data_IF_681361338273
#
_entry.id   IF_681361338273
#
_cell.length_a   1.000
_cell.length_b   1.000
_cell.length_c   1.000
_cell.angle_alpha   90.00
_cell.angle_beta   90.00
_cell.angle_gamma   90.00
#
_symmetry.space_group_name_H-M   'P 1'
#
loop_
_entity.id
_entity.type
_entity.pdbx_description
1 polymer ?
#
# COMPACT_ATOMS: atom_id res chain seq x y z
N UNK A 1 46.22 1.81 26.67
CA UNK A 1 45.62 1.77 25.85
C UNK A 1 44.34 2.64 25.95
N UNK A 2 43.89 3.37 24.78
CA UNK A 2 43.06 4.51 24.92
C UNK A 2 41.49 3.89 24.11
N UNK A 3 41.08 3.57 24.82
CA UNK A 3 39.81 3.23 24.49
C UNK A 3 38.71 4.45 23.90
N UNK A 4 38.70 3.75 22.34
CA UNK A 4 38.06 4.77 21.37
C UNK A 4 36.46 4.77 21.65
N UNK A 5 35.96 6.35 22.47
CA UNK A 5 34.59 6.26 21.76
C UNK A 5 34.36 7.00 20.80
N UNK A 6 34.00 5.91 20.43
CA UNK A 6 32.74 6.67 18.98
C UNK A 6 31.46 6.94 19.17
N UNK A 7 31.06 8.24 18.73
CA UNK A 7 29.93 8.09 18.88
C UNK A 7 28.88 7.25 18.23
N UNK A 8 28.12 6.74 18.63
CA UNK A 8 27.25 6.19 18.41
C UNK A 8 25.72 6.86 17.80
N UNK A 9 26.19 6.24 15.80
CA UNK A 9 24.86 7.09 15.36
C UNK A 9 23.45 7.00 15.74
N UNK A 10 22.88 7.69 16.09
CA UNK A 10 21.11 7.49 16.93
C UNK A 10 20.59 6.60 16.29
N UNK A 11 20.52 5.56 16.11
CA UNK A 11 19.80 4.55 14.95
C UNK A 11 18.28 5.42 14.91
N UNK A 12 17.37 5.68 13.94
CA UNK A 12 16.26 5.97 13.05
C UNK A 12 14.90 5.56 14.42
N UNK A 13 14.70 6.23 15.55
CA UNK A 13 13.88 5.55 16.20
C UNK A 13 12.72 5.10 15.50
N UNK A 14 11.90 4.50 15.68
CA UNK A 14 10.48 3.98 14.94
C UNK A 14 9.18 4.98 15.74
N UNK A 15 8.65 5.88 15.04
CA UNK A 15 7.77 6.97 15.56
C UNK A 15 6.74 6.27 16.65
N UNK A 16 6.30 5.73 16.34
CA UNK A 16 5.54 4.74 17.46
C UNK A 16 5.99 4.26 18.68
N UNK A 17 6.51 3.77 18.45
CA UNK A 17 7.67 3.38 19.84
C UNK A 17 8.27 4.45 20.34
N UNK A 18 8.64 5.67 19.71
CA UNK A 18 9.25 6.61 20.28
C UNK A 18 7.68 7.76 21.33
N UNK A 19 6.29 7.43 20.57
CA UNK A 19 5.11 8.12 20.87
C UNK A 19 5.08 7.09 22.49
N UNK A 20 5.15 6.18 22.07
CA UNK A 20 4.66 5.18 23.70
C UNK A 20 5.87 5.58 25.07
N UNK A 21 7.21 5.67 24.74
CA UNK A 21 8.28 5.79 25.38
C UNK A 21 7.74 7.54 25.89
N UNK A 22 7.42 8.35 25.06
CA UNK A 22 7.46 9.61 25.47
C UNK A 22 6.00 9.99 26.41
N UNK A 23 5.03 9.19 25.89
CA UNK A 23 3.46 9.46 26.73
C UNK A 23 3.74 8.83 28.60
N UNK A 24 4.88 8.07 28.45
CA UNK A 24 4.68 7.03 29.60
C UNK A 24 5.85 7.65 30.31
N UNK A 25 7.08 7.89 29.60
CA UNK A 25 8.21 8.61 30.72
C UNK A 25 7.68 10.03 31.89
N UNK A 26 8.03 9.27 33.06
CA UNK A 26 7.98 10.69 33.72
C UNK A 26 8.94 11.74 33.94
N UNK A 27 9.73 11.52 33.83
CA UNK A 27 10.99 12.39 33.78
C UNK A 27 10.88 13.61 32.60
N UNK A 28 9.69 13.55 31.21
CA UNK A 28 9.52 14.47 30.59
C UNK A 28 7.97 15.31 31.35
N UNK A 29 8.26 16.81 31.05
CA UNK A 29 7.11 17.29 31.59
C UNK A 29 6.12 17.04 30.73
N UNK A 30 5.00 17.52 30.92
CA UNK A 30 3.25 16.76 29.88
C UNK A 30 3.11 18.40 29.13
N UNK A 31 3.63 19.32 29.26
CA UNK A 31 3.53 20.58 27.88
C UNK A 31 4.54 19.99 27.28
N UNK A 32 5.65 19.24 27.07
CA UNK A 32 6.64 18.83 26.70
C UNK A 32 6.36 17.43 25.46
N UNK A 33 5.84 16.59 26.44
CA UNK A 33 4.85 15.21 25.98
C UNK A 33 4.18 15.74 24.82
N UNK A 34 2.92 17.00 25.21
CA UNK A 34 2.00 17.08 24.35
C UNK A 34 2.86 17.46 22.61
N UNK A 35 3.82 18.90 23.09
CA UNK A 35 4.54 18.99 21.93
C UNK A 35 5.37 17.62 21.44
N UNK A 36 6.19 17.19 21.58
CA UNK A 36 6.99 15.74 20.88
C UNK A 36 5.80 14.84 20.03
N UNK A 37 4.59 14.58 21.27
CA UNK A 37 3.49 13.59 20.41
C UNK A 37 3.01 14.51 19.33
N UNK A 38 2.40 15.73 19.28
CA UNK A 38 1.93 16.21 18.39
C UNK A 38 2.82 16.43 17.14
N UNK A 39 4.17 16.45 17.09
CA UNK A 39 4.76 16.22 15.97
C UNK A 39 5.12 15.09 15.31
N UNK A 40 5.09 13.88 16.43
CA UNK A 40 5.39 12.32 15.82
C UNK A 40 3.85 12.68 15.36
N UNK A 41 2.70 12.50 15.86
CA UNK A 41 1.34 12.77 15.44
C UNK A 41 1.13 13.23 13.45
N UNK A 42 1.97 14.33 13.52
CA UNK A 42 1.98 14.83 11.79
C UNK A 42 2.42 14.17 11.20
N UNK A 43 3.83 13.22 11.72
CA UNK A 43 4.75 12.62 10.52
C UNK A 43 3.90 11.22 10.55
N UNK A 44 3.10 10.47 11.04
CA UNK A 44 2.42 9.27 11.22
C UNK A 44 1.13 9.31 10.82
N UNK A 45 0.97 10.44 10.05
CA UNK A 45 -0.71 10.89 9.29
C UNK A 45 -1.77 10.82 10.43
N UNK A 46 -1.22 10.88 11.86
CA UNK A 46 -2.51 11.32 12.76
C UNK A 46 -2.95 12.71 13.03
N UNK A 47 -2.21 13.62 12.41
CA UNK A 47 -2.06 15.02 12.80
C UNK A 47 -3.01 15.89 12.89
N UNK A 48 -4.81 15.13 11.96
CA UNK A 48 -6.17 15.98 12.35
C UNK A 48 -6.59 15.41 13.60
N UNK A 49 -6.22 14.02 13.79
CA UNK A 49 -6.77 13.83 15.51
C UNK A 49 -5.96 14.22 16.48
N UNK A 50 -5.07 14.28 16.56
CA UNK A 50 -4.22 15.11 17.62
C UNK A 50 -4.47 16.16 17.92
N UNK A 51 -4.71 17.39 16.54
CA UNK A 51 -4.99 18.95 16.74
C UNK A 51 -6.10 18.74 17.29
N UNK A 52 -7.69 17.79 17.08
CA UNK A 52 -8.73 17.89 17.65
C UNK A 52 -8.55 17.62 19.13
N UNK A 53 -7.15 16.31 19.28
CA UNK A 53 -7.37 16.82 20.66
C UNK A 53 -6.26 17.46 21.93
N UNK A 54 -6.01 18.30 20.85
CA UNK A 54 -4.49 19.40 21.65
C UNK A 54 -6.07 20.62 22.11
N UNK A 55 -6.57 20.97 21.24
CA UNK A 55 -7.87 21.75 21.15
C UNK A 55 -8.81 21.47 22.62
N UNK A 56 -8.96 20.39 23.01
CA UNK A 56 -9.55 20.06 24.08
C UNK A 56 -9.00 20.28 25.58
N UNK A 57 -8.98 21.74 26.02
CA UNK A 57 -8.59 22.21 26.68
C UNK A 57 -9.12 22.28 28.05
N UNK A 58 -10.18 21.89 28.09
CA UNK A 58 -11.00 21.14 29.20
C UNK A 58 -10.59 19.82 29.75
N UNK A 59 -9.73 18.97 29.22
CA UNK A 59 -9.08 18.06 29.25
C UNK A 59 -8.02 17.97 30.09
N UNK A 60 -7.68 17.66 31.33
CA UNK A 60 -6.51 17.94 32.00
C UNK A 60 -5.74 16.82 31.31
N UNK A 61 -4.58 17.60 31.63
CA UNK A 61 -3.19 17.26 30.40
C UNK A 61 -2.63 16.13 30.38
N UNK A 62 -2.97 15.49 31.58
CA UNK A 62 -2.74 14.01 31.53
C UNK A 62 -3.44 12.96 30.58
N UNK A 63 -4.42 13.35 30.50
CA UNK A 63 -5.74 12.40 29.44
C UNK A 63 -5.39 13.24 28.04
N UNK A 64 -4.82 14.03 27.41
CA UNK A 64 -5.11 14.57 26.69
C UNK A 64 -3.89 13.74 25.86
N UNK A 65 -2.18 13.70 26.65
CA UNK A 65 -1.08 12.84 26.06
C UNK A 65 -1.89 11.12 26.29
N UNK A 66 -2.94 10.90 27.74
CA UNK A 66 -2.86 9.23 26.84
C UNK A 66 -3.83 9.04 25.37
N UNK A 67 -4.92 10.09 25.60
CA UNK A 67 -5.26 10.21 24.51
C UNK A 67 -4.49 10.26 22.68
N UNK A 68 -3.70 11.22 22.61
CA UNK A 68 -3.01 11.53 21.79
C UNK A 68 -1.86 10.46 20.97
N UNK A 69 -1.43 9.92 22.58
CA UNK A 69 -0.74 8.58 22.55
C UNK A 69 -1.52 7.06 21.79
N UNK A 70 -2.51 7.31 22.55
CA UNK A 70 -3.32 6.17 21.74
C UNK A 70 -4.36 6.14 20.15
N UNK A 71 -4.15 7.55 20.50
CA UNK A 71 -4.31 7.93 18.53
C UNK A 71 -3.35 7.48 17.94
N UNK A 72 -1.72 7.61 17.87
CA UNK A 72 -1.11 7.50 17.36
C UNK A 72 -0.49 5.98 17.59
N UNK A 73 -1.05 4.82 18.47
CA UNK A 73 -0.85 3.74 18.46
C UNK A 73 -2.19 2.86 17.21
N UNK A 74 -3.20 3.71 17.54
CA UNK A 74 -3.84 2.83 16.43
C UNK A 74 -3.51 3.33 15.12
N UNK A 75 -2.56 4.26 14.95
CA UNK A 75 -2.84 4.86 13.48
C UNK A 75 -1.37 3.73 13.08
N UNK A 76 -0.33 3.76 13.70
CA UNK A 76 0.31 1.99 13.80
C UNK A 76 -0.24 0.95 13.08
N UNK A 77 -1.50 0.78 13.98
CA UNK A 77 -2.08 -0.55 13.57
C UNK A 77 -2.99 -0.21 12.05
N UNK A 78 -3.36 0.64 11.87
CA UNK A 78 -4.00 1.02 10.45
C UNK A 78 -2.87 0.82 9.56
N UNK A 79 -2.11 1.49 9.71
CA UNK A 79 -0.94 1.33 8.78
C UNK A 79 -0.66 -0.05 8.67
N UNK A 80 -0.22 -1.15 9.78
CA UNK A 80 0.20 -2.40 9.50
C UNK A 80 -0.86 -3.21 8.68
N UNK A 81 -2.24 -3.19 9.12
CA UNK A 81 -3.63 -3.55 8.37
C UNK A 81 -3.26 -3.34 6.92
N UNK A 82 -2.98 -1.57 6.66
CA UNK A 82 -3.11 -1.42 5.04
C UNK A 82 -1.81 -1.85 4.33
N UNK A 83 -0.82 -2.46 4.42
CA UNK A 83 0.25 -3.36 4.10
C UNK A 83 0.30 -4.35 3.83
N UNK A 84 -0.60 -5.16 4.76
CA UNK A 84 -0.76 -6.56 4.68
C UNK A 84 -1.87 -6.43 3.71
N UNK A 85 -3.16 -5.69 3.84
CA UNK A 85 -3.77 -5.52 2.74
C UNK A 85 -3.37 -5.52 1.18
N UNK A 86 -2.83 -4.30 0.83
CA UNK A 86 -1.87 -4.09 -0.07
C UNK A 86 -1.23 -4.94 -0.88
N UNK A 87 -0.34 -6.10 0.00
CA UNK A 87 0.32 -7.21 -0.43
C UNK A 87 -0.55 -8.23 -0.55
N UNK A 88 -2.00 -8.28 -0.10
CA UNK A 88 -2.87 -9.58 -0.40
C UNK A 88 -2.95 -9.50 -1.36
N UNK A 89 -4.06 -7.81 -1.82
CA UNK A 89 -4.72 -7.80 -2.79
C UNK A 89 -3.41 -7.12 -3.83
N UNK A 90 -2.13 -7.11 -3.80
CA UNK A 90 -1.68 -7.01 -5.15
C UNK A 90 -0.92 -8.51 -5.71
N UNK A 91 -1.13 -9.35 -4.71
CA UNK A 91 -0.72 -10.96 -5.21
C UNK A 91 -1.36 -11.41 -6.05
N UNK A 92 -3.45 -11.16 -5.57
CA UNK A 92 -4.32 -11.39 -6.24
C UNK A 92 -4.66 -10.80 -7.54
N UNK A 93 -4.08 -9.81 -7.55
CA UNK A 93 -4.70 -8.36 -8.85
C UNK A 93 -3.19 -9.54 -9.87
N UNK A 94 -2.09 -9.90 -9.37
CA UNK A 94 -1.15 -9.73 -10.12
C UNK A 94 -1.43 -11.92 -10.45
N UNK A 95 -2.10 -12.66 -9.82
CA UNK A 95 -2.43 -14.25 -10.19
C UNK A 95 -3.52 -13.87 -11.27
N UNK A 96 -4.15 -13.28 -10.70
CA UNK A 96 -5.52 -12.84 -12.25
C UNK A 96 -5.11 -12.10 -13.75
N UNK A 97 -4.01 -11.24 -13.23
CA UNK A 97 -3.43 -11.03 -14.47
C UNK A 97 -2.95 -12.16 -15.31
N UNK A 98 -2.15 -12.98 -14.60
CA UNK A 98 -1.31 -14.00 -15.51
C UNK A 98 -2.35 -15.32 -15.41
N UNK A 99 -3.40 -15.35 -15.60
CA UNK A 99 -4.62 -16.29 -15.49
C UNK A 99 -5.30 -15.31 -17.36
N UNK A 100 -5.13 -14.28 -16.86
CA UNK A 100 -6.03 -13.77 -18.36
C UNK A 100 -5.20 -13.67 -19.05
N UNK A 101 -3.83 -13.40 -18.86
CA UNK A 101 -2.89 -13.72 -20.27
C UNK A 101 -2.67 -14.69 -21.21
N UNK A 102 -2.83 -15.42 -19.96
CA UNK A 102 -2.75 -17.41 -20.38
C UNK A 102 -3.75 -17.89 -21.43
N UNK A 103 -4.92 -17.31 -20.98
CA UNK A 103 -6.20 -17.32 -21.48
C UNK A 103 -6.05 -16.21 -22.62
N UNK A 104 -5.67 -15.52 -22.86
CA UNK A 104 -5.74 -14.43 -24.40
C UNK A 104 -4.90 -15.06 -25.00
N UNK A 105 -4.12 -15.46 -24.67
CA UNK A 105 -2.92 -16.72 -25.89
C UNK A 105 -3.18 -17.72 -26.29
N UNK A 106 -4.13 -18.49 -24.67
CA UNK A 106 -4.60 -20.01 -25.88
C UNK A 106 -5.51 -19.28 -26.71
N UNK A 107 -6.25 -18.33 -26.44
CA UNK A 107 -7.58 -17.90 -27.81
C UNK A 107 -7.05 -17.31 -28.48
N UNK A 108 -5.80 -16.83 -28.51
CA UNK A 108 -5.14 -15.99 -30.02
C UNK A 108 -4.80 -17.17 -30.72
N UNK A 109 -4.27 -18.19 -30.27
CA UNK A 109 -3.26 -18.91 -30.71
C UNK A 109 -4.63 -19.99 -32.00
N UNK A 110 -5.52 -20.35 -30.64
CA UNK A 110 -6.80 -21.16 -31.50
C UNK A 110 -7.29 -20.27 -32.93
N UNK A 111 -7.35 -19.02 -32.47
CA UNK A 111 -7.94 -18.07 -34.00
C UNK A 111 -6.83 -18.02 -34.66
N UNK A 112 -5.54 -18.11 -34.84
CA UNK A 112 -4.36 -18.45 -35.65
C UNK A 112 -4.55 -19.97 -36.33
N UNK A 113 -4.74 -20.88 -35.28
CA UNK A 113 -4.63 -22.03 -36.33
C UNK A 113 -5.98 -22.43 -36.78
N UNK A 114 -7.33 -21.55 -36.39
CA UNK A 114 -8.77 -21.81 -37.12
C UNK A 114 -8.47 -20.75 -38.40
N UNK A 115 -7.79 -19.45 -38.13
CA UNK A 115 -7.26 -18.86 -39.91
C UNK A 115 -6.22 -19.71 -40.84
N UNK A 116 -5.55 -20.46 -40.27
CA UNK A 116 -4.38 -21.41 -40.43
C UNK A 116 -5.31 -22.35 -41.89
N UNK A 117 -5.98 -22.70 -41.25
CA UNK A 117 -6.66 -23.65 -41.74
C UNK A 117 -8.08 -23.62 -42.86
N UNK A 118 -8.76 -22.88 -42.18
CA UNK A 118 -9.99 -22.37 -42.77
C UNK A 118 -9.99 -21.05 -44.25
N UNK A 119 -8.76 -20.51 -44.63
CA UNK A 119 -8.46 -19.62 -45.10
C UNK A 119 -8.25 -20.28 -46.11
N UNK A 120 -7.39 -20.83 -46.45
CA UNK A 120 -6.72 -21.57 -47.67
C UNK A 120 -8.23 -22.32 -48.45
N UNK A 121 -9.35 -22.84 -47.55
CA UNK A 121 -10.54 -23.27 -47.90
C UNK A 121 -11.36 -22.45 -48.46
N UNK A 122 -11.40 -21.36 -47.52
CA UNK A 122 -12.47 -20.11 -48.11
C UNK A 122 -11.94 -20.05 -49.55
N UNK A 123 -10.99 -19.17 -49.46
CA UNK A 123 -9.90 -18.88 -50.95
C UNK A 123 -10.37 -19.87 -51.92
N UNK A 124 -10.24 -20.96 -52.13
CA UNK A 124 -10.16 -22.38 -52.78
C UNK A 124 -11.95 -22.29 -52.98
N UNK A 125 -13.00 -21.90 -52.40
CA UNK A 125 -14.24 -21.95 -52.37
C UNK A 125 -14.32 -20.82 -53.13
N UNK A 126 -14.03 -19.66 -52.67
CA UNK A 126 -14.21 -18.20 -53.55
C UNK A 126 -13.80 -18.50 -55.41
N UNK A 127 -12.64 -19.27 -55.73
CA UNK A 127 -12.53 -19.26 -57.00
C UNK A 127 -13.37 -20.08 -57.59
N UNK A 128 -13.89 -21.30 -57.01
CA UNK A 128 -14.90 -22.07 -58.07
C UNK A 128 -16.29 -21.14 -57.95
N UNK A 129 -16.70 -20.49 -56.67
CA UNK A 129 -17.89 -20.12 -57.42
C UNK A 129 -17.26 -19.05 -58.00
N UNK A 130 -16.31 -18.24 -58.57
CA UNK A 130 -16.28 -17.10 -59.49
C UNK A 130 -16.16 -17.51 -60.75
N UNK A 131 -15.23 -18.56 -60.98
CA UNK A 131 -15.09 -19.70 -62.13
C UNK A 131 -17.16 -20.00 -62.49
N UNK A 132 -18.16 -20.56 -61.35
CA UNK A 132 -19.57 -21.14 -61.83
C UNK A 132 -20.14 -19.25 -62.30
N UNK A 133 -19.65 -18.68 -62.01
CA UNK A 133 -20.89 -17.28 -62.03
C UNK A 133 -20.19 -16.53 -62.87
N UNK A 134 -19.01 -16.80 -63.44
CA UNK A 134 -18.07 -16.04 -64.91
C UNK A 134 -17.69 -14.89 -64.36
N UNK A 135 -17.95 -14.26 -62.64
CA UNK A 135 -17.21 -12.93 -62.44
C UNK A 135 -15.59 -12.84 -62.29
N UNK A 136 -15.22 -11.91 -63.25
CA UNK A 136 -13.63 -11.79 -63.69
C UNK A 136 -13.13 -10.96 -61.98
#
# INVERSE_FOLDING_TARGET
MSASNTPSTPTPQDPFTLAHQISSDPAIPDEQKLSWLAEIGKGVGAGESVERLLALTRLPIGARIEQIGGAIARREHFAKVNSEFDQQMGGLLKAEREVVETRYNEIARGLAELRREHEPRIAEADKVVKRITGER
#
